data_IF_761778970492
#
_entry.id   IF_761778970492
#
_cell.length_a   1.000
_cell.length_b   1.000
_cell.length_c   1.000
_cell.angle_alpha   90.00
_cell.angle_beta   90.00
_cell.angle_gamma   90.00
#
_symmetry.space_group_name_H-M   'P 1'
#
loop_
_entity.id
_entity.type
_entity.pdbx_description
1 polymer ?
#
# COMPACT_ATOMS: atom_id res chain seq x y z
N UNK A 1 1.30 -5.28 18.56
CA UNK A 1 0.86 -5.70 17.18
C UNK A 1 1.56 -7.62 16.97
N UNK A 2 1.28 -8.36 16.74
CA UNK A 2 1.54 -9.33 16.27
C UNK A 2 2.57 -9.51 14.80
N UNK A 3 2.97 -10.20 14.42
CA UNK A 3 3.57 -10.42 12.82
C UNK A 3 2.63 -10.25 12.19
N UNK A 4 1.37 -11.16 12.20
CA UNK A 4 0.30 -11.65 11.72
C UNK A 4 -0.66 -10.23 11.11
N UNK A 5 -0.64 -9.53 12.42
CA UNK A 5 -1.84 -7.61 12.30
C UNK A 5 -0.89 -6.99 11.23
N UNK A 6 1.08 -7.26 11.11
CA UNK A 6 1.32 -5.88 10.34
C UNK A 6 1.34 -6.69 9.18
N UNK A 7 1.36 -8.21 8.39
CA UNK A 7 1.66 -8.58 7.23
C UNK A 7 -0.01 -8.26 6.69
N UNK A 8 -1.35 -8.27 7.56
CA UNK A 8 -3.09 -7.86 6.87
C UNK A 8 -3.05 -6.77 6.61
N UNK A 9 -2.08 -5.81 7.30
CA UNK A 9 -2.05 -4.37 7.38
C UNK A 9 -1.47 -4.13 6.09
N UNK A 10 -0.49 -4.37 5.78
CA UNK A 10 0.64 -4.55 3.98
C UNK A 10 -0.35 -5.10 2.94
N UNK A 11 -1.11 -6.42 3.06
CA UNK A 11 -1.87 -6.76 2.69
C UNK A 11 -2.91 -6.15 1.98
N UNK A 12 -3.45 -5.40 2.95
CA UNK A 12 -5.04 -4.41 2.63
C UNK A 12 -4.52 -3.56 1.78
N UNK A 13 -3.34 -2.53 2.39
CA UNK A 13 -2.88 -1.79 1.21
C UNK A 13 -2.23 -1.88 0.19
N UNK A 14 -1.16 -3.10 0.10
CA UNK A 14 -1.79 -3.37 -1.28
C UNK A 14 -2.33 -3.70 -2.62
N UNK A 15 -3.47 -4.69 -1.94
CA UNK A 15 -4.35 -4.72 -2.58
C UNK A 15 -5.28 -3.30 -2.40
N UNK A 16 -5.41 -2.57 -1.64
CA UNK A 16 -5.67 -0.83 -2.35
C UNK A 16 -5.46 -0.55 -3.31
N UNK A 17 -4.19 -0.24 -3.11
CA UNK A 17 -3.23 0.53 -4.27
C UNK A 17 -3.79 -0.47 -5.89
N UNK A 18 -3.73 -1.49 -5.83
CA UNK A 18 -3.69 -2.21 -6.83
C UNK A 18 -5.20 -1.84 -7.55
N UNK A 19 -6.11 -1.72 -6.16
CA UNK A 19 -7.90 -1.14 -7.00
C UNK A 19 -7.45 -0.35 -7.87
N UNK A 20 -6.79 1.21 -7.04
CA UNK A 20 -6.71 2.42 -7.30
C UNK A 20 -6.07 2.52 -9.00
N UNK A 21 -4.84 1.80 -8.65
CA UNK A 21 -3.94 1.32 -10.55
C UNK A 21 -5.10 0.92 -11.07
N UNK A 22 -6.39 0.21 -10.91
CA UNK A 22 -6.90 -0.11 -12.14
C UNK A 22 -8.20 0.50 -12.15
N UNK A 23 -8.57 1.45 -11.53
CA UNK A 23 -9.31 2.67 -12.08
C UNK A 23 -9.15 3.46 -13.16
N UNK A 24 -10.01 3.58 -14.47
CA UNK A 24 -9.81 4.01 -15.59
C UNK A 24 -9.60 6.01 -15.52
N UNK A 25 -9.05 6.54 -15.47
CA UNK A 25 -9.00 7.91 -15.72
C UNK A 25 -9.75 8.29 -16.06
N UNK A 26 -10.45 7.90 -17.31
CA UNK A 26 -11.23 8.58 -18.44
C UNK A 26 -13.02 8.40 -17.54
N UNK A 27 -13.01 7.68 -16.66
CA UNK A 27 -13.97 7.38 -15.77
C UNK A 27 -14.52 8.09 -14.76
N UNK A 28 -13.79 8.70 -14.38
CA UNK A 28 -13.28 9.95 -13.06
C UNK A 28 -13.34 11.50 -13.18
N UNK A 29 -14.34 12.09 -12.60
CA UNK A 29 -14.05 13.59 -12.61
C UNK A 29 -12.25 14.02 -12.23
N UNK A 30 -11.52 14.86 -13.07
CA UNK A 30 -10.25 15.70 -12.64
C UNK A 30 -9.72 15.71 -11.54
N UNK A 31 -10.69 16.39 -10.42
CA UNK A 31 -10.36 16.63 -9.32
C UNK A 31 -10.08 15.49 -8.27
N UNK A 32 -11.43 14.26 -8.67
CA UNK A 32 -11.15 12.98 -7.91
C UNK A 32 -10.06 12.24 -7.88
N UNK A 33 -9.59 12.34 -9.44
CA UNK A 33 -8.64 11.53 -9.88
C UNK A 33 -7.40 12.17 -9.51
N UNK A 34 -7.17 13.64 -9.26
CA UNK A 34 -5.94 13.76 -8.60
C UNK A 34 -5.68 13.70 -6.92
N UNK A 35 -6.73 13.68 -6.35
CA UNK A 35 -6.96 12.96 -5.04
C UNK A 35 -6.87 11.75 -4.82
N UNK A 36 -7.21 10.77 -5.76
CA UNK A 36 -7.11 9.37 -5.68
C UNK A 36 -5.12 9.18 -5.83
N UNK A 37 -4.62 10.09 -6.93
CA UNK A 37 -3.20 10.27 -6.93
C UNK A 37 -2.21 10.56 -5.56
N UNK A 38 -3.06 11.59 -4.97
CA UNK A 38 -2.27 11.74 -3.79
C UNK A 38 -2.45 10.77 -2.32
N UNK A 39 -3.28 10.38 -2.34
CA UNK A 39 -3.64 9.56 -1.82
C UNK A 39 -3.09 8.16 -2.22
N UNK A 40 -2.88 7.68 -3.68
CA UNK A 40 -1.88 6.51 -3.80
C UNK A 40 -0.33 7.28 -3.04
N UNK A 41 0.08 8.04 -3.44
CA UNK A 41 1.92 8.00 -3.22
C UNK A 41 1.49 7.94 -1.69
N UNK A 42 0.61 8.61 -0.62
CA UNK A 42 0.51 8.65 0.77
C UNK A 42 0.81 7.34 1.45
N UNK A 43 -0.39 6.58 0.21
CA UNK A 43 -0.10 4.76 0.86
C UNK A 43 1.21 3.80 0.28
N UNK A 44 1.90 4.33 -0.37
CA UNK A 44 2.66 4.17 -1.22
C UNK A 44 3.75 4.03 -0.30
N UNK A 45 3.90 5.83 0.62
CA UNK A 45 4.65 5.67 1.86
C UNK A 45 5.09 5.34 2.54
N UNK A 46 3.15 5.14 3.37
CA UNK A 46 3.22 4.26 4.57
C UNK A 46 3.44 2.98 4.26
N UNK A 47 3.27 2.19 3.27
CA UNK A 47 3.54 0.70 2.83
C UNK A 47 4.91 0.59 3.09
N UNK A 48 5.99 1.26 2.61
CA UNK A 48 7.65 1.38 2.63
C UNK A 48 7.74 1.61 4.19
N UNK A 49 7.35 2.50 4.62
CA UNK A 49 7.80 3.15 6.30
C UNK A 49 7.22 1.36 6.89
N UNK A 50 6.42 0.85 6.66
CA UNK A 50 5.82 -0.31 7.47
C UNK A 50 6.80 -1.38 7.22
N UNK A 51 6.92 -1.89 5.95
CA UNK A 51 7.99 -2.78 5.64
C UNK A 51 9.56 -3.01 5.96
N UNK A 52 9.73 -1.14 6.39
CA UNK A 52 11.08 -1.13 6.72
C UNK A 52 11.25 -1.37 8.82
N UNK A 53 9.75 -1.34 9.17
CA UNK A 53 9.77 -1.50 10.47
C UNK A 53 9.87 -3.27 10.38
N UNK A 54 8.68 -3.12 9.89
CA UNK A 54 8.75 -4.95 9.67
C UNK A 54 10.08 -5.73 9.35
N UNK A 55 10.83 -5.72 8.64
CA UNK A 55 12.14 -5.89 8.28
C UNK A 55 12.94 -5.69 9.32
N UNK A 56 13.33 -4.45 10.41
CA UNK A 56 13.80 -4.55 11.22
C UNK A 56 13.72 -5.15 12.58
N UNK A 57 12.18 -5.60 12.63
CA UNK A 57 11.71 -6.40 13.76
C UNK A 57 12.17 -8.13 13.39
N UNK A 58 11.57 -8.58 12.44
CA UNK A 58 11.36 -10.04 11.99
C UNK A 58 12.46 -10.51 10.72
N UNK A 59 13.41 -9.00 10.62
CA UNK A 59 14.76 -9.79 9.70
C UNK A 59 14.73 -9.77 8.30
N UNK A 60 13.14 -9.78 7.87
CA UNK A 60 13.27 -10.43 6.47
C UNK A 60 11.57 -9.91 6.20
N UNK A 61 11.13 -9.58 4.66
CA UNK A 61 9.92 -9.18 4.42
C UNK A 61 8.99 -10.32 4.04
N UNK A 62 7.61 -10.52 4.57
CA UNK A 62 7.02 -11.28 3.98
C UNK A 62 7.22 -12.00 2.32
N UNK A 63 7.59 -13.22 1.97
CA UNK A 63 7.31 -13.39 0.23
C UNK A 63 6.33 -12.82 -0.82
N UNK A 64 5.46 -12.56 -0.02
CA UNK A 64 4.61 -12.10 -1.26
C UNK A 64 4.36 -10.26 -1.37
N UNK A 65 5.23 -9.64 -0.38
CA UNK A 65 5.42 -8.11 -0.01
C UNK A 65 6.90 -8.29 -0.57
N UNK A 66 7.90 -8.69 -0.49
CA UNK A 66 9.10 -8.92 -1.31
C UNK A 66 9.36 -8.94 -2.35
N UNK A 67 8.69 -7.99 -3.74
CA UNK A 67 9.45 -7.87 -4.26
C UNK A 67 8.94 -5.90 -5.21
#
# INVERSE_FOLDING_TARGET
>A
MTMGDWVLIMESIDTKLKVMDSVDPESVDEDELADMYTDQQNLKGILSHIKLEFEKEYGALPPHLGN
#
